data_IF_597176013038
#
_entry.id   IF_597176013038
#
_cell.length_a   1.000
_cell.length_b   1.000
_cell.length_c   1.000
_cell.angle_alpha   90.00
_cell.angle_beta   90.00
_cell.angle_gamma   90.00
#
_symmetry.space_group_name_H-M   'P 1'
#
loop_
_entity.id
_entity.type
_entity.pdbx_description
1 polymer ?
#
# COMPACT_ATOMS: atom_id res chain seq x y z
N UNK A 1 -16.58 -20.56 -32.35
CA UNK A 1 -17.91 -20.68 -31.81
C UNK A 1 -17.58 -20.68 -29.97
N UNK A 2 -17.86 -19.42 -30.22
CA UNK A 2 -18.14 -18.83 -28.82
C UNK A 2 -19.27 -18.14 -28.48
N UNK A 3 -20.47 -18.97 -27.40
CA UNK A 3 -21.62 -18.62 -27.00
C UNK A 3 -21.65 -17.97 -25.77
N UNK A 4 -22.27 -17.35 -25.19
CA UNK A 4 -23.15 -17.32 -24.28
C UNK A 4 -22.25 -15.26 -23.57
N UNK A 5 -22.62 -14.41 -23.77
CA UNK A 5 -23.99 -13.85 -23.48
C UNK A 5 -24.31 -13.41 -22.09
N UNK A 6 -23.66 -12.53 -21.86
CA UNK A 6 -24.57 -11.59 -20.28
C UNK A 6 -24.68 -10.43 -20.41
N UNK A 7 -26.00 -9.65 -20.68
CA UNK A 7 -26.39 -8.28 -20.12
C UNK A 7 -27.99 -8.63 -20.50
N UNK A 8 -29.13 -8.49 -19.49
CA UNK A 8 -29.90 -7.30 -19.76
C UNK A 8 -30.25 -7.36 -18.36
N UNK A 9 -29.89 -6.17 -17.85
CA UNK A 9 -30.85 -5.02 -16.81
C UNK A 9 -32.16 -5.26 -17.35
N UNK A 10 -33.10 -5.64 -16.61
CA UNK A 10 -34.15 -4.40 -16.12
C UNK A 10 -35.47 -5.37 -14.75
N UNK A 11 -35.53 -4.33 -13.78
CA UNK A 11 -37.10 -4.20 -13.19
C UNK A 11 -37.35 -5.59 -12.09
N UNK A 12 -37.25 -4.71 -10.89
CA UNK A 12 -38.83 -4.88 -10.45
C UNK A 12 -37.83 -4.21 -9.26
N UNK A 13 -38.52 -3.10 -8.91
CA UNK A 13 -38.24 -2.37 -7.15
C UNK A 13 -39.80 -2.46 -6.98
N UNK A 14 -40.45 -3.16 -6.32
CA UNK A 14 -41.90 -2.64 -5.81
C UNK A 14 -41.72 -2.19 -4.41
N UNK A 15 -41.56 -0.67 -4.85
CA UNK A 15 -41.67 -0.27 -3.04
C UNK A 15 -43.09 -0.72 -2.30
N UNK A 16 -42.78 -1.04 -1.07
CA UNK A 16 -44.11 -1.00 -0.02
C UNK A 16 -44.23 0.17 0.16
N UNK A 17 -45.42 0.88 -0.05
CA UNK A 17 -45.54 2.30 -0.28
C UNK A 17 -46.63 2.22 1.47
N UNK A 18 -45.96 2.96 2.04
CA UNK A 18 -46.76 3.41 3.54
C UNK A 18 -47.98 3.59 3.12
N UNK A 19 -49.17 3.82 2.03
CA UNK A 19 -50.51 4.08 2.06
C UNK A 19 -51.47 3.39 2.91
N UNK A 20 -51.19 2.62 3.89
CA UNK A 20 -51.94 1.97 4.87
C UNK A 20 -52.07 2.91 6.19
N UNK A 21 -51.30 3.68 6.49
CA UNK A 21 -50.84 4.69 7.54
C UNK A 21 -51.73 5.98 7.07
N UNK A 22 -51.43 6.84 6.01
CA UNK A 22 -52.22 7.89 5.59
C UNK A 22 -53.78 7.91 5.13
N UNK A 23 -54.08 6.54 4.59
CA UNK A 23 -55.84 6.23 5.04
C UNK A 23 -55.75 6.38 5.88
N UNK A 24 -55.57 5.89 7.43
CA UNK A 24 -56.40 5.42 8.53
C UNK A 24 -56.43 7.09 9.29
N UNK A 25 -54.83 7.78 8.81
CA UNK A 25 -55.20 9.09 9.91
C UNK A 25 -56.20 10.35 8.57
N UNK A 26 -56.63 10.47 7.66
CA UNK A 26 -57.52 11.13 7.29
C UNK A 26 -59.38 10.26 7.51
N UNK A 27 -59.62 9.24 7.72
CA UNK A 27 -60.58 8.87 7.97
C UNK A 27 -60.70 8.95 9.85
N UNK A 28 -59.81 9.30 10.57
CA UNK A 28 -59.97 9.67 11.52
C UNK A 28 -60.14 11.01 11.62
N UNK A 29 -60.16 12.11 10.93
CA UNK A 29 -60.11 13.52 10.79
C UNK A 29 -61.27 13.72 10.33
N UNK A 30 -61.95 12.84 9.58
CA UNK A 30 -63.31 12.95 9.27
C UNK A 30 -64.27 13.07 10.15
N UNK A 31 -64.30 11.57 11.06
CA UNK A 31 -64.69 11.40 12.05
C UNK A 31 -65.04 12.27 13.46
N UNK A 32 -63.55 13.19 13.65
CA UNK A 32 -63.91 14.02 14.49
C UNK A 32 -64.32 15.92 14.26
N UNK A 33 -64.26 15.84 12.61
CA UNK A 33 -64.82 17.21 12.25
C UNK A 33 -66.57 16.66 11.83
N UNK A 34 -67.23 15.95 12.37
CA UNK A 34 -68.55 16.22 12.39
C UNK A 34 -69.23 16.77 13.82
N UNK A 35 -68.59 17.49 14.82
CA UNK A 35 -69.00 17.87 16.07
C UNK A 35 -68.68 19.25 15.69
N UNK A 36 -69.27 20.28 14.93
CA UNK A 36 -68.42 21.56 15.08
C UNK A 36 -69.64 22.62 14.14
N UNK A 37 -70.90 22.59 14.71
CA UNK A 37 -71.93 23.66 14.87
C UNK A 37 -72.94 23.90 15.42
N UNK A 38 -72.98 24.87 16.28
CA UNK A 38 -73.61 25.45 17.55
C UNK A 38 -75.03 25.97 17.59
N UNK A 39 -75.92 26.05 18.54
CA UNK A 39 -75.99 27.06 18.96
C UNK A 39 -76.68 27.25 19.73
N UNK A 40 -76.65 28.15 21.30
CA UNK A 40 -77.38 28.89 22.40
C UNK A 40 -78.41 28.20 23.06
N UNK A 41 -77.64 28.73 24.30
CA UNK A 41 -78.98 29.22 25.48
C UNK A 41 -79.62 27.86 26.24
N UNK A 42 -79.57 27.74 27.32
CA UNK A 42 -80.13 28.07 28.68
C UNK A 42 -79.43 27.63 30.31
N UNK A 43 -79.49 28.76 31.17
CA UNK A 43 -79.60 28.97 32.42
C UNK A 43 -79.64 28.30 33.29
N UNK A 44 -78.55 27.57 33.93
CA UNK A 44 -79.11 27.59 35.42
C UNK A 44 -77.62 27.52 36.25
N UNK A 45 -77.44 28.70 37.03
CA UNK A 45 -76.55 28.42 38.30
C UNK A 45 -76.33 27.54 39.05
N UNK A 46 -75.35 27.78 39.85
CA UNK A 46 -74.68 27.73 40.71
C UNK A 46 -73.12 26.93 41.36
N UNK A 47 -72.11 28.25 41.47
CA UNK A 47 -70.82 27.67 42.57
C UNK A 47 -69.79 27.36 41.52
N UNK A 48 -68.73 28.26 41.29
CA UNK A 48 -67.25 27.96 41.64
C UNK A 48 -66.67 29.74 40.60
N UNK A 49 -66.64 30.69 40.86
CA UNK A 49 -66.02 31.69 41.09
C UNK A 49 -64.75 31.56 42.35
N UNK A 50 -63.82 30.64 41.80
CA UNK A 50 -62.27 30.69 42.06
C UNK A 50 -61.26 29.77 41.63
N UNK A 51 -61.33 29.66 40.51
CA UNK A 51 -60.12 28.74 39.76
C UNK A 51 -59.92 29.07 38.72
N UNK A 52 -59.49 30.08 38.01
CA UNK A 52 -59.43 30.68 36.70
C UNK A 52 -58.17 31.45 36.48
N UNK A 53 -57.39 31.72 37.17
CA UNK A 53 -55.82 32.07 37.32
C UNK A 53 -54.29 31.48 37.01
N UNK A 54 -54.96 29.90 37.95
CA UNK A 54 -53.65 29.14 38.42
C UNK A 54 -53.60 28.14 36.83
N UNK A 55 -54.40 28.28 36.13
CA UNK A 55 -54.39 26.92 34.84
C UNK A 55 -53.78 27.34 34.03
N UNK A 56 -53.05 28.67 33.85
CA UNK A 56 -52.92 28.96 32.48
C UNK A 56 -51.66 29.38 32.71
N UNK A 57 -51.32 29.48 33.79
CA UNK A 57 -49.50 29.83 34.18
C UNK A 57 -48.68 28.35 34.44
N UNK A 58 -49.47 27.00 35.07
CA UNK A 58 -48.68 25.66 35.02
C UNK A 58 -48.83 25.55 33.35
N UNK A 59 -49.79 25.49 32.37
CA UNK A 59 -49.73 25.33 31.02
C UNK A 59 -48.48 25.92 30.31
N UNK A 60 -48.16 27.28 30.16
CA UNK A 60 -47.23 27.65 29.52
C UNK A 60 -46.38 27.28 29.93
N UNK A 61 -45.80 27.24 31.52
CA UNK A 61 -44.02 26.22 31.75
C UNK A 61 -44.03 25.36 31.10
N UNK A 62 -45.43 24.08 31.62
CA UNK A 62 -45.11 22.85 30.96
C UNK A 62 -44.28 22.62 29.33
N UNK A 63 -45.38 23.75 28.74
CA UNK A 63 -44.74 23.72 27.63
C UNK A 63 -43.53 24.57 26.70
N UNK A 64 -43.05 25.11 27.26
CA UNK A 64 -41.93 25.96 27.91
C UNK A 64 -40.72 24.71 27.88
N UNK A 65 -40.58 23.93 29.15
CA UNK A 65 -40.26 23.22 29.35
C UNK A 65 -40.04 22.06 28.36
N UNK A 66 -40.96 21.61 28.18
CA UNK A 66 -41.07 20.98 26.43
C UNK A 66 -40.06 20.89 25.70
N UNK A 67 -40.32 22.40 24.87
CA UNK A 67 -39.29 23.19 24.11
C UNK A 67 -38.16 22.83 24.01
N UNK A 68 -37.61 23.51 25.81
CA UNK A 68 -36.97 23.42 25.53
C UNK A 68 -35.84 21.37 25.94
N UNK A 69 -36.63 20.98 26.20
CA UNK A 69 -36.03 19.40 25.86
C UNK A 69 -36.11 18.98 24.53
N UNK A 70 -37.14 19.57 23.55
CA UNK A 70 -37.17 18.92 22.32
C UNK A 70 -35.93 19.35 21.48
N UNK A 71 -35.57 21.14 21.89
CA UNK A 71 -34.26 21.20 21.71
C UNK A 71 -32.96 21.12 22.17
N UNK A 72 -32.80 20.33 23.23
CA UNK A 72 -31.79 19.85 23.35
C UNK A 72 -31.50 18.55 23.02
N UNK A 73 -32.69 17.44 22.87
CA UNK A 73 -32.11 16.54 21.71
C UNK A 73 -31.90 16.60 20.27
N UNK A 74 -32.67 17.63 20.12
CA UNK A 74 -32.17 17.88 18.86
C UNK A 74 -30.84 18.22 18.52
N UNK A 75 -30.35 19.37 18.94
CA UNK A 75 -29.05 19.66 19.68
C UNK A 75 -28.19 18.27 19.98
N UNK A 76 -28.59 17.06 21.02
CA UNK A 76 -27.46 16.00 20.81
C UNK A 76 -28.11 15.35 19.72
N UNK A 77 -28.44 15.07 18.80
CA UNK A 77 -29.25 14.63 17.81
C UNK A 77 -27.79 14.64 16.38
N UNK A 78 -27.69 16.36 16.51
CA UNK A 78 -27.40 16.78 15.55
C UNK A 78 -25.54 17.01 15.28
N UNK A 79 -24.94 16.87 16.70
CA UNK A 79 -24.03 16.52 17.45
C UNK A 79 -23.51 15.18 17.39
N UNK A 80 -24.44 14.04 17.45
CA UNK A 80 -24.03 12.57 17.29
C UNK A 80 -23.78 12.28 15.96
N UNK A 81 -25.15 13.34 15.07
CA UNK A 81 -24.26 13.10 13.73
C UNK A 81 -23.38 13.51 12.94
N UNK A 82 -22.82 14.80 13.42
CA UNK A 82 -21.53 15.34 13.28
C UNK A 82 -20.51 13.77 13.77
N UNK A 83 -20.10 13.85 15.10
CA UNK A 83 -19.38 13.00 15.22
C UNK A 83 -19.12 11.83 14.65
N UNK A 84 -20.68 11.40 14.03
CA UNK A 84 -20.41 10.01 12.90
C UNK A 84 -19.90 10.26 11.73
N UNK A 85 -19.78 11.45 11.46
CA UNK A 85 -19.59 11.90 10.11
C UNK A 85 -17.96 12.28 10.41
N UNK A 86 -17.49 12.74 11.10
CA UNK A 86 -16.44 12.53 11.84
C UNK A 86 -15.36 11.59 11.35
N UNK A 87 -16.19 9.99 12.65
CA UNK A 87 -15.39 9.09 12.44
C UNK A 87 -15.55 8.05 11.07
N UNK A 88 -16.34 8.62 10.31
CA UNK A 88 -16.05 7.99 9.15
C UNK A 88 -14.84 8.61 7.97
N UNK A 89 -14.72 9.89 8.40
CA UNK A 89 -13.96 10.47 7.52
C UNK A 89 -12.56 10.11 8.02
N UNK A 90 -12.18 9.91 9.41
CA UNK A 90 -11.52 9.34 10.44
C UNK A 90 -10.76 8.49 9.24
N UNK A 91 -11.93 7.25 9.36
CA UNK A 91 -11.54 5.91 8.85
C UNK A 91 -11.13 5.99 7.62
N UNK A 92 -11.67 6.93 6.78
CA UNK A 92 -11.48 6.59 5.46
C UNK A 92 -10.23 7.31 5.18
N UNK A 93 -9.87 8.09 6.02
CA UNK A 93 -8.54 8.81 6.15
C UNK A 93 -7.33 8.09 6.58
N UNK A 94 -7.82 6.77 7.59
CA UNK A 94 -6.74 5.65 7.79
C UNK A 94 -6.50 4.46 6.90
N UNK A 95 -8.08 4.60 6.34
CA UNK A 95 -8.18 3.10 5.22
C UNK A 95 -7.09 3.55 4.34
N UNK A 96 -6.75 5.35 4.01
CA UNK A 96 -6.38 5.43 2.34
C UNK A 96 -4.73 5.85 3.17
N UNK A 97 -4.16 6.28 4.42
CA UNK A 97 -2.84 5.75 4.50
C UNK A 97 -2.68 4.29 5.01
N UNK A 98 -3.25 3.29 4.94
CA UNK A 98 -2.80 2.03 5.25
C UNK A 98 -3.08 2.06 3.79
N UNK A 99 -3.32 1.75 2.70
CA UNK A 99 -3.07 1.56 1.13
C UNK A 99 -2.31 2.34 0.60
N UNK A 100 -1.48 3.45 1.44
CA UNK A 100 -0.52 4.11 0.77
C UNK A 100 0.65 3.69 1.16
N UNK A 101 0.67 3.21 2.20
CA UNK A 101 1.80 2.41 3.33
C UNK A 101 1.84 0.78 2.38
N UNK A 102 1.12 0.68 2.23
CA UNK A 102 1.12 -0.94 1.39
C UNK A 102 1.70 -0.78 -0.03
N UNK A 103 0.92 0.16 -0.89
CA UNK A 103 1.51 0.92 -1.95
C UNK A 103 3.80 0.97 -2.10
N UNK A 104 4.02 1.62 -0.57
CA UNK A 104 5.22 1.98 -0.84
C UNK A 104 6.20 1.09 -0.35
N UNK A 105 5.77 -0.12 0.73
CA UNK A 105 6.41 -1.14 1.21
C UNK A 105 6.03 -2.34 -0.58
N UNK A 106 5.68 -2.40 -0.86
CA UNK A 106 5.14 -3.35 -2.45
C UNK A 106 5.99 -2.43 -3.54
N UNK A 107 6.22 -1.05 -3.75
CA UNK A 107 7.55 -0.79 -3.99
C UNK A 107 9.06 -0.81 -3.96
N UNK A 108 9.21 -0.45 -2.41
CA UNK A 108 10.68 -0.87 -1.82
C UNK A 108 10.56 -2.43 -2.26
N UNK A 109 9.67 -2.91 -2.16
CA UNK A 109 10.03 -4.67 -2.23
C UNK A 109 10.68 -4.97 -3.61
N UNK A 110 9.88 -4.11 -4.71
CA UNK A 110 10.00 -4.22 -5.81
C UNK A 110 11.63 -3.31 -6.19
N UNK A 111 11.98 -2.33 -5.57
CA UNK A 111 13.23 -1.85 -5.86
C UNK A 111 14.17 -2.60 -5.11
N UNK A 112 14.11 -3.54 -4.26
CA UNK A 112 15.42 -4.51 -3.54
C UNK A 112 15.20 -5.59 -4.27
N UNK A 113 14.48 -5.95 -5.08
CA UNK A 113 14.64 -7.41 -5.89
C UNK A 113 15.37 -6.99 -7.58
N UNK A 114 14.81 -5.54 -7.73
CA UNK A 114 16.16 -5.19 -8.67
C UNK A 114 17.38 -4.95 -8.38
N UNK A 115 17.51 -4.29 -7.00
CA UNK A 115 18.95 -4.19 -7.10
C UNK A 115 19.67 -5.48 -6.69
N UNK A 116 18.95 -6.36 -5.76
CA UNK A 116 19.57 -7.68 -6.07
C UNK A 116 20.02 -8.50 -7.23
N UNK A 117 19.13 -8.48 -8.29
CA UNK A 117 19.20 -8.44 -9.43
C UNK A 117 20.25 -8.30 -10.56
N UNK A 118 20.46 -6.75 -10.08
CA UNK A 118 21.72 -5.73 -11.07
C UNK A 118 22.86 -6.50 -9.83
N UNK A 119 22.73 -6.79 -8.85
CA UNK A 119 23.53 -7.31 -7.89
C UNK A 119 24.40 -8.90 -9.00
N UNK A 120 23.59 -9.51 -8.84
CA UNK A 120 23.60 -10.90 -9.40
C UNK A 120 24.13 -10.57 -10.62
N UNK A 121 23.52 -9.59 -11.56
CA UNK A 121 24.50 -9.65 -12.48
C UNK A 121 25.97 -9.22 -12.63
N UNK A 122 25.86 -8.62 -11.93
CA UNK A 122 27.56 -7.40 -11.91
C UNK A 122 28.05 -8.55 -11.60
N UNK A 123 27.59 -9.79 -10.37
CA UNK A 123 28.90 -10.90 -9.72
C UNK A 123 28.46 -11.71 -11.43
N UNK A 124 27.81 -12.23 -12.16
CA UNK A 124 27.80 -12.87 -13.08
C UNK A 124 28.80 -12.37 -14.38
N UNK A 125 29.02 -10.94 -14.38
CA UNK A 125 29.78 -10.16 -15.19
C UNK A 125 31.29 -10.41 -14.61
N UNK A 126 31.51 -10.51 -13.49
CA UNK A 126 32.53 -10.57 -13.15
C UNK A 126 33.03 -12.19 -13.16
N UNK A 127 32.30 -13.15 -13.43
CA UNK A 127 32.47 -14.29 -13.56
C UNK A 127 33.10 -15.08 -14.54
N UNK A 128 32.49 -14.12 -15.94
CA UNK A 128 32.34 -13.70 -17.34
C UNK A 128 33.09 -13.87 -17.54
N UNK A 129 34.34 -12.95 -16.46
CA UNK A 129 35.60 -12.27 -16.84
C UNK A 129 36.73 -12.77 -16.09
N UNK A 130 37.53 -13.25 -16.97
CA UNK A 130 38.69 -14.07 -15.90
C UNK A 130 39.47 -12.88 -15.18
N UNK A 131 39.24 -12.95 -13.93
CA UNK A 131 40.06 -11.40 -13.06
C UNK A 131 41.22 -11.85 -12.73
N UNK A 132 42.31 -12.24 -13.94
CA UNK A 132 43.69 -11.47 -13.54
C UNK A 132 43.88 -10.39 -13.85
N UNK A 133 43.39 -10.09 -11.97
CA UNK A 133 44.38 -8.72 -11.34
C UNK A 133 45.59 -9.88 -10.34
N UNK A 134 47.15 -9.88 -10.87
CA UNK A 134 47.70 -9.14 -11.28
C UNK A 134 49.00 -9.39 -12.17
N UNK A 135 49.38 -8.64 -12.88
CA UNK A 135 51.04 -8.89 -13.53
C UNK A 135 50.34 -9.51 -15.25
N UNK A 136 49.54 -9.02 -15.73
CA UNK A 136 50.01 -9.35 -17.59
C UNK A 136 50.57 -7.86 -18.37
N UNK A 137 51.17 -7.66 -18.42
CA UNK A 137 52.20 -7.09 -19.39
C UNK A 137 51.82 -8.17 -20.52
N UNK A 138 51.62 -7.76 -21.66
CA UNK A 138 51.73 -8.31 -23.05
C UNK A 138 51.66 -9.99 -23.66
N UNK A 139 50.44 -10.48 -23.66
CA UNK A 139 50.20 -11.53 -24.57
C UNK A 139 48.85 -11.50 -25.44
N UNK A 140 49.44 -10.69 -26.54
CA UNK A 140 48.17 -10.74 -27.55
C UNK A 140 49.14 -11.16 -28.26
N UNK A 141 50.10 -12.00 -28.92
CA UNK A 141 51.14 -11.94 -29.82
C UNK A 141 51.30 -13.71 -29.31
N UNK A 142 50.35 -14.85 -30.40
CA UNK A 142 50.60 -16.14 -29.87
C UNK A 142 51.97 -16.65 -30.52
N UNK A 143 52.95 -16.11 -29.66
CA UNK A 143 54.36 -16.46 -29.93
C UNK A 143 54.33 -16.88 -28.18
N UNK A 144 55.11 -18.62 -28.04
CA UNK A 144 55.02 -18.54 -26.69
C UNK A 144 56.88 -18.29 -26.36
N UNK A 145 57.19 -17.75 -25.74
CA UNK A 145 58.38 -16.46 -25.92
C UNK A 145 58.70 -17.20 -24.00
N UNK A 146 57.96 -17.48 -22.97
CA UNK A 146 58.12 -17.76 -21.38
C UNK A 146 59.53 -19.05 -21.73
N UNK A 147 61.11 -19.16 -21.61
CA UNK A 147 61.82 -20.38 -21.43
C UNK A 147 61.87 -20.16 -20.03
N UNK A 148 61.36 -21.82 -19.76
CA UNK A 148 61.61 -22.84 -18.92
C UNK A 148 63.20 -23.56 -19.08
N UNK A 149 64.30 -23.72 -17.98
CA UNK A 149 65.08 -24.38 -17.67
C UNK A 149 65.35 -25.55 -16.28
N UNK A 150 66.13 -26.13 -16.26
CA UNK A 150 66.44 -26.79 -14.93
C UNK A 150 67.96 -26.19 -14.43
N UNK A 151 68.50 -25.61 -13.11
CA UNK A 151 69.87 -25.50 -13.20
C UNK A 151 70.19 -26.69 -12.71
N UNK A 152 71.72 -26.34 -13.05
CA UNK A 152 72.54 -27.70 -12.06
C UNK A 152 72.09 -28.22 -10.42
N UNK A 153 71.77 -27.06 -9.79
CA UNK A 153 70.92 -27.71 -8.83
C UNK A 153 69.24 -28.67 -8.71
N UNK A 154 69.23 -28.63 -10.14
CA UNK A 154 68.00 -28.94 -10.36
C UNK A 154 66.73 -27.97 -10.21
N UNK A 155 66.79 -27.13 -10.02
CA UNK A 155 65.80 -26.09 -9.81
C UNK A 155 65.53 -25.21 -11.01
N UNK A 156 63.45 -26.10 -11.61
CA UNK A 156 63.22 -25.02 -12.40
C UNK A 156 62.78 -23.68 -12.19
N UNK A 157 63.18 -23.05 -13.41
CA UNK A 157 62.92 -21.75 -13.32
C UNK A 157 62.50 -20.74 -14.78
N UNK A 158 61.95 -20.55 -14.84
CA UNK A 158 61.15 -19.82 -16.04
C UNK A 158 62.14 -17.83 -16.40
N UNK A 159 62.18 -18.14 -17.38
CA UNK A 159 62.45 -16.23 -18.01
C UNK A 159 61.89 -15.96 -18.96
N UNK A 160 61.37 -14.24 -18.35
CA UNK A 160 60.36 -13.78 -19.64
C UNK A 160 61.53 -12.59 -20.05
N UNK A 161 61.00 -12.36 -21.54
CA UNK A 161 61.74 -11.76 -22.51
C UNK A 161 62.00 -10.41 -22.06
N UNK A 162 63.12 -10.07 -22.19
CA UNK A 162 63.54 -8.66 -21.14
C UNK A 162 64.70 -9.00 -20.44
N UNK A 163 64.26 -10.27 -19.76
CA UNK A 163 65.42 -10.57 -18.28
C UNK A 163 66.91 -11.23 -18.56
N UNK A 164 67.65 -10.28 -17.67
CA UNK A 164 69.31 -10.89 -17.92
C UNK A 164 69.82 -11.96 -18.50
N UNK A 165 69.26 -12.86 -18.05
CA UNK A 165 69.35 -13.98 -18.76
C UNK A 165 68.92 -15.01 -19.61
N UNK A 166 67.51 -14.39 -20.50
CA UNK A 166 66.26 -15.16 -21.26
C UNK A 166 67.25 -15.32 -22.51
N UNK A 167 68.26 -14.70 -23.16
CA UNK A 167 69.02 -14.87 -24.59
C UNK A 167 70.13 -16.06 -24.17
N UNK A 168 70.84 -16.25 -22.78
CA UNK A 168 71.80 -17.02 -22.85
C UNK A 168 71.47 -18.48 -21.95
N UNK A 169 69.84 -18.60 -21.56
CA UNK A 169 69.08 -19.75 -21.19
C UNK A 169 68.44 -19.88 -22.93
N UNK A 170 68.96 -21.92 -22.75
CA UNK A 170 68.48 -22.35 -23.34
C UNK A 170 67.29 -23.14 -22.72
N UNK A 171 65.76 -23.60 -23.39
CA UNK A 171 64.80 -23.37 -22.86
C UNK A 171 64.55 -25.51 -22.81
N UNK A 172 64.56 -25.97 -22.31
CA UNK A 172 64.17 -27.12 -21.78
C UNK A 172 62.22 -27.59 -22.24
N UNK A 173 61.74 -26.32 -21.84
CA UNK A 173 60.01 -26.12 -21.97
C UNK A 173 60.07 -24.45 -22.16
N UNK A 174 59.07 -24.56 -23.37
CA UNK A 174 58.44 -23.28 -23.69
C UNK A 174 57.22 -23.09 -23.27
N UNK A 175 56.96 -21.82 -22.35
CA UNK A 175 55.76 -21.20 -22.13
C UNK A 175 54.69 -20.20 -22.68
N UNK A 176 53.73 -20.74 -22.78
CA UNK A 176 52.78 -18.88 -23.32
C UNK A 176 52.36 -18.23 -22.47
N UNK A 177 52.57 -18.79 -21.04
CA UNK A 177 52.24 -17.82 -19.83
C UNK A 177 53.06 -17.83 -18.59
N UNK A 178 53.47 -17.11 -17.64
CA UNK A 178 53.46 -17.33 -16.59
C UNK A 178 52.93 -18.10 -16.01
N UNK A 179 51.65 -17.96 -15.63
CA UNK A 179 51.27 -18.92 -15.08
C UNK A 179 50.88 -20.58 -15.47
N UNK A 180 51.38 -21.07 -16.83
CA UNK A 180 51.74 -22.27 -17.39
C UNK A 180 53.49 -22.71 -17.03
N UNK A 181 53.99 -21.72 -16.79
CA UNK A 181 55.46 -22.48 -16.34
C UNK A 181 55.13 -22.54 -15.04
N UNK A 182 54.31 -21.92 -14.19
CA UNK A 182 54.15 -21.90 -12.54
C UNK A 182 53.57 -23.49 -12.17
N UNK A 183 52.55 -23.24 -12.92
CA UNK A 183 51.61 -24.66 -13.08
C UNK A 183 52.66 -26.47 -13.32
N UNK A 184 53.74 -25.55 -14.06
CA UNK A 184 54.67 -26.99 -14.42
C UNK A 184 55.77 -26.82 -13.18
N UNK A 185 55.93 -25.80 -12.57
CA UNK A 185 56.68 -26.15 -11.13
C UNK A 185 58.12 -25.13 -11.27
N UNK A 186 57.72 -24.40 -11.93
CA UNK A 186 59.06 -23.65 -12.40
C UNK A 186 58.35 -22.28 -11.75
N UNK A 187 59.60 -21.80 -11.17
CA UNK A 187 59.45 -20.23 -10.76
C UNK A 187 60.43 -19.17 -11.34
N UNK A 188 59.76 -18.46 -11.18
CA UNK A 188 60.40 -17.16 -12.00
C UNK A 188 61.96 -17.04 -11.22
N UNK A 189 62.71 -16.24 -12.52
CA UNK A 189 63.82 -15.92 -12.15
C UNK A 189 63.90 -14.38 -11.50
N UNK A 190 65.03 -14.66 -10.82
CA UNK A 190 65.61 -13.27 -10.15
C UNK A 190 66.17 -12.19 -10.30
N UNK A 191 66.55 -12.97 -11.94
CA UNK A 191 67.79 -11.86 -12.80
C UNK A 191 67.26 -11.82 -14.25
#
# INVERSE_FOLDING_TARGET
>A
MAKSANEKEEKKRRGCGCFGCLGIIILLIILIGSCAKGSDDDKTEKATTVTKQEESKKSEEVKEEEKKKEEAEQKKQQELQKQQEEQKKQEAEQKRQQELQKQREEQQKQQELKKQQEQQNQNKQKEATPQQKTNQASEQNGTCNIKGNKNSKGEKIYHMPGQQFYDKTNAEEMFCSAAEAQAAGYRASKR
#
